data_IF_693313662985
#
_entry.id   IF_693313662985
#
_cell.length_a   1.000
_cell.length_b   1.000
_cell.length_c   1.000
_cell.angle_alpha   90.00
_cell.angle_beta   90.00
_cell.angle_gamma   90.00
#
_symmetry.space_group_name_H-M   'P 1'
#
loop_
_entity.id
_entity.type
_entity.pdbx_description
1 polymer ?
#
# COMPACT_ATOMS: atom_id res chain seq x y z
N UNK A 1 3.35 13.99 -2.10
CA UNK A 1 2.62 12.82 -2.06
C UNK A 1 3.40 11.84 -2.69
N UNK A 2 3.22 10.87 -2.91
CA UNK A 2 4.71 9.70 -3.74
C UNK A 2 3.03 8.58 -4.31
N UNK A 3 3.62 7.93 -5.04
CA UNK A 3 2.53 7.04 -5.49
C UNK A 3 3.35 6.27 -6.49
N UNK A 4 2.65 4.86 -6.66
CA UNK A 4 3.28 3.86 -7.18
C UNK A 4 1.56 3.14 -8.33
N UNK A 5 2.17 2.84 -9.83
CA UNK A 5 1.22 2.89 -10.56
C UNK A 5 1.08 1.08 -10.52
N UNK A 6 -0.30 0.58 -9.94
CA UNK A 6 -0.32 -0.63 -9.88
C UNK A 6 -1.03 -1.46 -11.08
N UNK A 7 -1.30 -0.63 -11.92
CA UNK A 7 -1.85 -0.99 -13.38
C UNK A 7 -2.15 -0.01 -14.17
N UNK A 8 -2.58 0.00 -15.22
CA UNK A 8 -3.39 0.88 -16.72
C UNK A 8 -4.28 1.65 -15.86
N UNK A 9 -4.45 1.25 -15.10
CA UNK A 9 -6.23 1.82 -14.17
C UNK A 9 -6.14 2.53 -12.42
N UNK A 10 -5.31 1.55 -12.07
CA UNK A 10 -4.68 1.81 -10.51
C UNK A 10 -3.52 2.79 -9.72
N UNK A 11 -4.02 3.73 -9.32
CA UNK A 11 -2.40 3.59 -8.34
C UNK A 11 -2.67 3.76 -6.95
N UNK A 12 -1.76 3.45 -6.09
CA UNK A 12 -1.53 3.63 -4.74
C UNK A 12 -0.62 4.96 -4.31
N UNK A 13 -1.20 5.66 -3.95
CA UNK A 13 -0.63 7.06 -3.43
C UNK A 13 -0.37 7.15 -2.18
N UNK A 14 0.37 7.32 -1.38
CA UNK A 14 1.13 8.01 0.18
C UNK A 14 0.68 9.38 0.00
N UNK A 15 0.39 9.82 1.08
CA UNK A 15 0.12 11.04 1.66
C UNK A 15 0.45 11.46 3.48
N UNK A 16 1.40 12.22 3.80
CA UNK A 16 2.37 11.95 5.00
C UNK A 16 0.98 13.01 6.31
N UNK A 17 0.83 12.45 6.97
CA UNK A 17 -0.13 12.87 8.05
C UNK A 17 0.45 12.97 9.04
N UNK A 18 0.23 13.83 9.90
CA UNK A 18 1.32 14.20 11.27
C UNK A 18 1.64 13.35 12.48
N UNK A 19 1.02 11.85 12.39
CA UNK A 19 0.96 10.78 12.81
C UNK A 19 1.32 9.79 12.05
N UNK A 20 1.08 9.43 10.71
CA UNK A 20 1.63 8.40 10.01
C UNK A 20 1.34 8.41 8.21
N UNK A 21 0.53 8.39 7.45
CA UNK A 21 0.84 7.89 6.54
C UNK A 21 -0.97 7.53 5.69
N UNK A 22 -1.53 8.01 5.25
CA UNK A 22 -2.19 7.16 4.45
C UNK A 22 -2.11 7.11 3.01
N UNK A 23 -2.58 6.03 2.52
CA UNK A 23 -2.40 4.80 1.80
C UNK A 23 -4.05 4.86 0.89
N UNK A 24 -3.46 5.34 -0.25
CA UNK A 24 -5.39 5.76 -1.19
C UNK A 24 -4.98 4.82 -2.41
N UNK A 25 -6.13 3.87 -2.67
CA UNK A 25 -6.09 3.63 -4.13
C UNK A 25 -6.81 4.49 -5.15
N UNK A 26 -6.41 5.03 -5.96
CA UNK A 26 -7.45 5.64 -6.77
C UNK A 26 -7.59 5.01 -8.26
N UNK A 27 -8.75 5.65 -8.89
CA UNK A 27 -8.58 4.89 -10.47
C UNK A 27 -9.49 6.52 -11.53
N UNK A 28 -8.16 6.55 -12.52
CA UNK A 28 -8.56 8.12 -12.94
C UNK A 28 -9.18 9.12 -12.18
N UNK A 29 -8.09 9.43 -11.36
CA UNK A 29 -8.25 10.89 -9.85
C UNK A 29 -9.64 10.26 -8.99
N UNK A 30 -10.02 9.41 -8.97
CA UNK A 30 -11.63 9.19 -8.24
C UNK A 30 -10.59 8.17 -7.06
N UNK A 31 -10.36 8.24 -5.72
CA UNK A 31 -10.37 7.61 -4.58
C UNK A 31 -11.36 6.25 -4.27
N UNK A 32 -10.66 5.57 -4.69
CA UNK A 32 -11.62 3.86 -4.49
C UNK A 32 -11.59 3.57 -3.04
N UNK A 33 -10.60 3.39 -2.24
CA UNK A 33 -10.39 3.11 -1.06
C UNK A 33 -9.17 4.06 -0.17
N UNK A 34 -9.23 3.83 0.99
CA UNK A 34 -8.02 4.55 1.65
C UNK A 34 -8.07 3.69 2.99
N UNK A 35 -6.67 4.36 3.69
CA UNK A 35 -6.38 3.50 4.97
C UNK A 35 -4.82 4.51 5.62
N UNK A 36 -5.27 5.11 6.84
CA UNK A 36 -4.42 5.59 8.02
C UNK A 36 -3.14 3.99 8.41
N UNK A 37 -2.23 4.64 8.23
CA UNK A 37 -1.35 3.97 9.49
C UNK A 37 -0.54 4.27 10.10
N UNK A 38 0.48 3.74 11.04
CA UNK A 38 1.65 4.57 11.46
C UNK A 38 3.14 4.20 10.46
N UNK A 39 4.09 4.68 10.02
CA UNK A 39 5.28 4.13 10.18
C UNK A 39 5.28 3.03 10.45
N UNK A 40 5.37 2.85 11.82
CA UNK A 40 5.95 1.46 12.57
C UNK A 40 5.24 0.93 11.94
N UNK A 41 4.09 0.30 11.87
CA UNK A 41 3.10 -0.79 11.50
C UNK A 41 3.66 -0.92 9.72
N UNK A 42 3.96 -0.06 8.97
CA UNK A 42 4.44 -0.29 7.63
C UNK A 42 5.87 -0.84 7.48
N UNK A 43 6.55 -0.44 8.78
CA UNK A 43 8.57 -0.45 8.47
C UNK A 43 7.95 -2.00 8.82
N UNK A 44 7.05 -2.66 10.39
CA UNK A 44 7.67 -3.85 10.94
C UNK A 44 6.56 -4.96 9.49
N UNK A 45 5.55 -4.67 9.16
CA UNK A 45 5.16 -4.78 7.50
C UNK A 45 6.01 -5.10 6.60
N UNK A 46 6.87 -4.26 6.30
CA UNK A 46 8.23 -4.69 5.40
C UNK A 46 9.21 -5.34 5.63
N UNK A 47 9.66 -5.71 7.43
CA UNK A 47 10.71 -6.68 7.98
C UNK A 47 10.11 -7.95 7.68
N UNK A 48 8.87 -8.24 7.71
CA UNK A 48 8.19 -9.64 7.87
C UNK A 48 8.41 -10.60 6.65
N UNK A 49 9.00 -11.85 6.14
CA UNK A 49 8.78 -12.51 4.83
C UNK A 49 7.37 -12.76 4.28
N UNK A 50 6.39 -13.49 5.42
CA UNK A 50 5.24 -13.20 4.99
C UNK A 50 4.18 -12.66 6.03
N UNK A 51 2.93 -12.09 5.96
CA UNK A 51 2.54 -10.63 6.50
C UNK A 51 1.32 -10.63 5.79
N UNK A 52 -0.30 -10.51 6.40
CA UNK A 52 -0.96 -9.60 6.05
C UNK A 52 -1.34 -8.47 7.07
N UNK A 53 -1.62 -7.28 6.46
CA UNK A 53 -2.08 -5.37 7.07
C UNK A 53 -3.46 -5.24 6.45
N UNK A 54 -3.76 -4.34 7.37
CA UNK A 54 -5.06 -3.98 7.49
C UNK A 54 -6.29 -5.36 7.24
N UNK A 55 -7.53 -4.58 7.74
CA UNK A 55 -8.45 -5.56 7.41
C UNK A 55 -9.85 -4.84 6.63
N UNK A 56 -11.03 -5.55 5.64
CA UNK A 56 -11.75 -4.56 5.01
C UNK A 56 -11.46 -4.39 3.74
N UNK A 57 -11.66 -3.18 3.18
CA UNK A 57 -11.72 -2.76 1.92
C UNK A 57 -10.55 -2.71 0.91
N UNK A 58 -8.98 -2.22 1.82
CA UNK A 58 -7.96 -2.46 1.12
C UNK A 58 -7.05 -3.21 2.24
N UNK A 59 -6.62 -3.73 1.32
CA UNK A 59 -5.14 -5.02 2.18
C UNK A 59 -4.14 -5.14 2.02
N UNK A 60 -3.05 -5.13 1.89
CA UNK A 60 -2.06 -5.62 1.63
C UNK A 60 -1.63 -7.53 2.24
N UNK A 61 -1.12 -7.88 1.30
CA UNK A 61 -0.72 -9.69 1.65
C UNK A 61 0.83 -9.13 1.06
N UNK A 62 1.89 -9.10 1.90
CA UNK A 62 3.71 -9.64 1.78
C UNK A 62 3.72 -11.11 1.78
N UNK A 63 4.29 -11.10 0.63
CA UNK A 63 5.28 -12.74 0.41
C UNK A 63 6.11 -12.45 -0.11
N UNK A 64 7.09 -12.75 0.60
CA UNK A 64 8.61 -12.10 0.42
C UNK A 64 9.00 -11.31 -0.29
N UNK A 65 9.71 -11.28 -1.53
CA UNK A 65 9.69 -9.77 -2.43
C UNK A 65 8.63 -9.17 -2.70
N UNK A 66 7.35 -9.75 -2.81
CA UNK A 66 6.04 -8.84 -3.46
C UNK A 66 5.21 -8.74 -2.55
N UNK A 67 4.15 -8.19 -2.91
CA UNK A 67 3.18 -7.20 -1.93
C UNK A 67 1.82 -7.88 -2.88
N UNK A 68 0.92 -8.73 -2.48
CA UNK A 68 -0.37 -8.60 -3.18
C UNK A 68 -1.45 -7.09 -2.89
N UNK A 69 -1.67 -6.40 -3.82
CA UNK A 69 -2.94 -5.59 -3.31
C UNK A 69 -3.54 -6.18 -3.10
N UNK A 70 -5.18 -5.92 -2.44
CA UNK A 70 -6.04 -6.82 -2.29
C UNK A 70 -7.34 -5.80 -2.05
N UNK A 71 -8.15 -5.66 -3.06
CA UNK A 71 -9.23 -4.15 -2.56
C UNK A 71 -10.71 -5.03 -2.83
N UNK A 72 -11.34 -4.83 -1.86
CA UNK A 72 -12.32 -5.66 -1.66
C UNK A 72 -12.57 -7.28 -1.98
N UNK A 73 -11.48 -7.71 -0.78
CA UNK A 73 -11.38 -9.03 -1.29
C UNK A 73 -11.08 -9.80 -2.17
N UNK A 74 -10.90 -9.12 -3.43
CA UNK A 74 -10.25 -9.33 -4.64
C UNK A 74 -8.52 -8.86 -5.05
N UNK A 75 -7.42 -9.66 -5.48
CA UNK A 75 -6.46 -9.18 -5.48
C UNK A 75 -6.79 -8.23 -6.85
N UNK A 76 -5.95 -7.48 -7.08
CA UNK A 76 -5.77 -5.82 -7.85
C UNK A 76 -4.65 -5.76 -8.62
N UNK A 77 -3.63 -6.27 -7.74
CA UNK A 77 -2.09 -5.81 -8.42
C UNK A 77 -1.05 -6.53 -7.67
N UNK A 78 -0.02 -6.52 -8.16
CA UNK A 78 0.97 -7.07 -7.45
C UNK A 78 2.28 -6.06 -7.81
N UNK A 79 2.78 -5.59 -6.43
CA UNK A 79 4.34 -4.44 -6.67
C UNK A 79 5.21 -5.42 -5.77
N UNK A 80 6.85 -4.66 -5.77
CA UNK A 80 7.63 -5.02 -5.47
C UNK A 80 7.79 -4.74 -4.40
N UNK A 81 8.41 -5.44 -2.73
CA UNK A 81 8.42 -4.80 -1.59
C UNK A 81 9.43 -3.29 -1.71
N UNK A 82 10.35 -3.79 -2.62
CA UNK A 82 11.49 -2.65 -2.88
C UNK A 82 10.59 -1.37 -3.23
N UNK A 83 9.86 -1.43 -4.11
CA UNK A 83 9.14 -0.16 -4.42
C UNK A 83 8.58 0.41 -3.54
N UNK A 84 7.70 -0.43 -2.77
CA UNK A 84 6.74 0.01 -1.73
C UNK A 84 7.47 0.51 -0.67
N UNK A 85 9.18 -0.05 -0.05
CA UNK A 85 10.07 0.48 0.83
C UNK A 85 10.56 1.64 0.59
N UNK A 86 11.04 1.87 -0.93
CA UNK A 86 11.52 3.11 -1.49
C UNK A 86 10.62 4.63 -1.76
N UNK A 87 9.32 3.91 -1.84
CA UNK A 87 8.48 5.06 -1.41
C UNK A 87 8.23 5.52 -0.42
N UNK A 88 7.97 4.85 0.68
CA UNK A 88 7.87 4.66 2.14
C UNK A 88 9.36 5.52 2.84
N UNK A 89 10.19 5.13 2.67
CA UNK A 89 11.74 5.95 3.21
C UNK A 89 11.76 7.06 2.78
N UNK A 90 11.56 7.73 1.57
CA UNK A 90 10.75 9.15 0.31
C UNK A 90 10.26 9.86 1.12
N UNK A 91 8.94 9.36 1.93
CA UNK A 91 7.58 10.42 2.48
C UNK A 91 7.89 11.40 3.03
#
# INVERSE_FOLDING_TARGET
MRQIILNEKLTLSFETLDKGVRLIISEADMELVCRKETYKNLQNFLKADEINIFKGRLQLHKRNEIIEVVIKNKPSAIISTNDFKNVLDNL
#
